data_IF_117498717659
#
_entry.id   IF_117498717659
#
_cell.length_a   1.000
_cell.length_b   1.000
_cell.length_c   1.000
_cell.angle_alpha   90.00
_cell.angle_beta   90.00
_cell.angle_gamma   90.00
#
_symmetry.space_group_name_H-M   'P 1'
#
loop_
_entity.id
_entity.type
_entity.pdbx_description
1 polymer ?
#
# COMPACT_ATOMS: atom_id res chain seq x y z
N UNK A 1 -6.31 -8.17 -4.66
CA UNK A 1 -5.75 -7.80 -3.74
C UNK A 1 -5.72 -6.76 -3.42
N UNK A 2 -5.37 -5.62 -3.64
CA UNK A 2 -4.90 -4.25 -3.77
C UNK A 2 -6.12 -3.59 -3.18
N UNK A 3 -5.72 -2.75 -2.13
CA UNK A 3 -6.52 -1.74 -1.21
C UNK A 3 -6.05 -0.33 -1.92
N UNK A 4 -7.34 0.23 -1.90
CA UNK A 4 -6.97 1.84 -2.19
C UNK A 4 -7.85 2.53 -1.37
N UNK A 5 -7.22 3.78 -0.68
CA UNK A 5 -8.38 4.72 0.31
C UNK A 5 -7.92 6.26 0.20
N UNK A 6 -8.45 6.87 0.14
CA UNK A 6 -8.31 8.21 0.70
C UNK A 6 -8.53 8.14 2.51
N UNK A 7 -7.63 9.38 3.05
CA UNK A 7 -7.73 9.85 4.29
C UNK A 7 -9.33 9.82 4.80
N UNK A 8 -10.54 10.31 3.76
CA UNK A 8 -11.76 10.74 4.53
C UNK A 8 -12.04 9.46 3.82
N UNK A 9 -12.17 8.33 3.63
CA UNK A 9 -12.77 7.02 3.36
C UNK A 9 -12.72 6.33 4.48
N UNK A 10 -14.02 6.08 5.21
CA UNK A 10 -14.34 4.42 6.21
C UNK A 10 -13.05 3.38 6.11
N UNK A 11 -12.75 3.10 5.45
CA UNK A 11 -11.64 2.33 4.79
C UNK A 11 -10.63 2.41 4.94
N UNK A 12 -10.01 3.77 5.37
CA UNK A 12 -8.23 4.42 5.40
C UNK A 12 -7.71 3.66 7.00
N UNK A 13 -6.90 3.35 6.42
CA UNK A 13 -5.92 2.59 7.01
C UNK A 13 -4.91 3.45 7.93
N UNK A 14 -4.38 3.91 9.22
CA UNK A 14 -3.13 4.80 9.50
C UNK A 14 -2.09 3.29 9.56
N UNK A 15 -0.99 3.73 9.12
CA UNK A 15 0.38 3.09 8.48
C UNK A 15 1.31 3.51 9.49
N UNK A 16 1.40 4.63 9.16
CA UNK A 16 2.39 5.73 10.25
C UNK A 16 1.67 6.05 11.98
N UNK A 17 2.28 6.20 12.64
CA UNK A 17 2.21 6.36 13.95
C UNK A 17 2.38 8.33 13.90
N UNK A 18 1.04 9.54 14.42
CA UNK A 18 1.07 10.51 14.51
C UNK A 18 1.18 11.11 13.27
N UNK A 19 0.85 10.25 11.98
CA UNK A 19 0.88 11.05 10.72
C UNK A 19 -0.42 12.03 10.57
N UNK A 20 -0.97 12.35 11.71
CA UNK A 20 -1.99 13.53 11.96
C UNK A 20 -1.51 15.12 12.42
N UNK A 21 -0.68 14.51 12.69
CA UNK A 21 0.60 15.83 13.82
C UNK A 21 1.73 16.19 12.52
N UNK A 22 2.11 15.28 11.48
CA UNK A 22 3.13 15.48 11.33
C UNK A 22 2.40 16.87 10.08
N UNK A 23 3.58 18.15 9.54
CA UNK A 23 3.35 18.82 8.64
C UNK A 23 2.78 18.43 7.80
N UNK A 24 3.25 17.44 7.01
CA UNK A 24 2.79 16.77 5.81
C UNK A 24 2.04 15.53 5.96
N UNK A 25 0.43 15.26 6.52
CA UNK A 25 -0.73 14.22 6.12
C UNK A 25 -0.15 13.29 5.20
N UNK A 26 -0.09 11.97 4.97
CA UNK A 26 -0.28 11.34 3.74
C UNK A 26 -1.97 11.14 3.71
N UNK A 27 -2.26 11.46 2.95
CA UNK A 27 -4.33 11.89 2.34
C UNK A 27 -4.41 10.67 1.63
N UNK A 28 -3.86 9.80 0.61
CA UNK A 28 -3.77 8.56 -0.01
C UNK A 28 -3.19 7.92 -0.04
N UNK A 29 -3.75 6.74 0.16
CA UNK A 29 -2.96 5.13 0.37
C UNK A 29 -3.18 3.97 -0.69
N UNK A 30 -2.03 3.11 -1.10
CA UNK A 30 -2.36 1.78 -1.73
C UNK A 30 -1.34 0.74 -0.86
N UNK A 31 -2.20 -0.03 -0.70
CA UNK A 31 -1.21 -1.37 -0.18
C UNK A 31 -2.08 -2.46 -0.94
N UNK A 32 -0.62 -3.11 -0.99
CA UNK A 32 -0.67 -4.60 -1.73
C UNK A 32 -0.08 -5.79 -1.39
N UNK A 33 -0.42 -6.59 -0.80
CA UNK A 33 -0.14 -7.62 0.39
C UNK A 33 0.97 -8.46 -0.78
N UNK A 34 2.18 -8.64 -0.31
CA UNK A 34 2.79 -9.88 -0.29
C UNK A 34 2.84 -11.25 0.02
N UNK A 35 2.32 -12.12 -1.75
CA UNK A 35 1.70 -13.37 -0.83
C UNK A 35 2.84 -14.28 -1.38
N UNK A 36 3.55 -15.24 -0.82
CA UNK A 36 4.16 -15.99 -1.03
C UNK A 36 3.46 -17.93 -0.07
N UNK A 37 3.26 -18.51 -1.18
CA UNK A 37 2.87 -19.96 -1.45
C UNK A 37 1.44 -20.02 -0.72
N UNK A 38 0.66 -19.02 -0.82
CA UNK A 38 -0.63 -18.24 -0.46
C UNK A 38 -0.56 -18.03 1.08
N UNK A 39 0.52 -17.56 1.63
CA UNK A 39 0.81 -16.89 2.83
C UNK A 39 0.73 -15.49 2.55
N UNK A 40 0.47 -14.79 3.15
CA UNK A 40 0.49 -13.35 3.29
C UNK A 40 2.24 -12.86 4.11
N UNK A 41 3.28 -12.72 3.50
CA UNK A 41 4.22 -12.76 4.67
C UNK A 41 4.25 -11.01 4.85
N UNK A 42 4.15 -9.99 3.96
CA UNK A 42 3.81 -8.72 4.35
C UNK A 42 3.23 -7.96 3.29
N UNK A 43 3.10 -6.44 2.94
CA UNK A 43 2.60 -5.53 1.64
C UNK A 43 3.82 -4.80 1.18
N UNK A 44 3.34 -4.29 0.57
CA UNK A 44 3.92 -3.02 -0.38
C UNK A 44 2.95 -1.74 -0.10
N UNK A 45 3.51 -0.05 0.53
CA UNK A 45 2.30 0.44 1.16
C UNK A 45 2.50 1.67 0.16
N UNK A 46 2.46 2.35 -0.67
CA UNK A 46 2.45 3.44 -1.71
C UNK A 46 1.27 4.49 -0.51
N UNK A 47 2.32 5.65 -0.15
CA UNK A 47 1.55 6.99 0.91
C UNK A 47 1.85 8.16 -0.05
N UNK A 48 0.62 8.99 -0.30
CA UNK A 48 1.03 10.46 -0.64
C UNK A 48 -0.40 11.34 -0.36
N UNK A 49 0.40 12.37 0.13
CA UNK A 49 -0.07 13.66 0.58
C UNK A 49 -1.09 14.15 -0.51
N UNK A 50 -0.46 14.32 -1.57
CA UNK A 50 -1.48 14.68 -3.06
C UNK A 50 -2.22 14.31 -3.96
N UNK A 51 -1.28 12.78 -4.07
CA UNK A 51 -1.19 11.79 -5.54
C UNK A 51 -2.32 10.93 -5.07
N UNK A 52 -3.65 11.02 -5.85
CA UNK A 52 -4.62 9.98 -5.40
C UNK A 52 -4.21 8.88 -6.03
N UNK A 53 -4.22 7.34 -5.76
CA UNK A 53 -3.28 6.30 -6.02
C UNK A 53 -4.42 5.76 -7.21
N UNK A 54 -4.04 5.45 -8.33
CA UNK A 54 -4.86 5.27 -9.28
C UNK A 54 -4.34 3.98 -10.21
N UNK A 55 -4.84 3.25 -11.25
CA UNK A 55 -4.26 1.96 -11.90
C UNK A 55 -2.86 1.52 -12.19
N UNK A 56 -2.34 3.05 -12.50
CA UNK A 56 -0.82 2.67 -12.65
C UNK A 56 -0.36 2.50 -11.33
N UNK A 57 -0.44 3.11 -10.54
CA UNK A 57 0.30 2.96 -9.01
C UNK A 57 0.04 1.39 -8.57
N UNK A 58 -1.34 0.97 -8.71
CA UNK A 58 -1.78 -0.77 -8.13
C UNK A 58 -1.20 -1.65 -9.07
N UNK A 59 -0.86 -1.35 -10.44
CA UNK A 59 0.01 -1.99 -10.96
C UNK A 59 1.30 -1.96 -10.86
N UNK A 60 2.12 -1.09 -9.93
CA UNK A 60 3.24 -1.14 -10.05
C UNK A 60 3.65 -1.49 -8.53
N UNK A 61 2.78 -1.17 -7.86
CA UNK A 61 2.76 -2.41 -6.59
C UNK A 61 2.44 -3.69 -6.73
N UNK A 62 1.56 -4.21 -7.27
CA UNK A 62 1.18 -5.57 -7.28
C UNK A 62 2.57 -6.42 -7.93
N UNK A 63 3.09 -5.37 -9.24
CA UNK A 63 4.29 -5.81 -9.47
C UNK A 63 5.47 -6.34 -8.88
N UNK A 64 5.63 -5.37 -8.08
CA UNK A 64 6.56 -4.79 -6.92
C UNK A 64 6.01 -6.33 -5.80
N UNK A 65 5.61 -6.46 -5.55
CA UNK A 65 4.75 -7.51 -4.50
C UNK A 65 4.90 -8.84 -5.47
N UNK A 66 4.48 -9.24 -6.43
CA UNK A 66 4.52 -10.83 -7.19
C UNK A 66 6.55 -10.96 -7.32
N UNK A 67 7.16 -9.68 -7.43
CA UNK A 67 8.16 -9.74 -7.82
C UNK A 67 9.02 -10.51 -6.40
N UNK A 68 8.92 -9.98 -5.34
CA UNK A 68 9.39 -9.95 -4.02
C UNK A 68 8.63 -11.43 -3.64
N UNK A 69 7.40 -11.48 -3.44
CA UNK A 69 7.08 -12.92 -3.19
C UNK A 69 7.32 -14.31 -4.13
N UNK A 70 8.22 -14.30 -4.98
CA UNK A 70 8.63 -15.10 -5.94
C UNK A 70 9.72 -15.37 -5.59
N UNK A 71 10.45 -14.39 -4.73
CA UNK A 71 12.35 -14.23 -4.72
C UNK A 71 12.19 -14.76 -2.76
N UNK A 72 11.14 -14.79 -2.21
CA UNK A 72 11.03 -15.28 -1.12
C UNK A 72 10.57 -16.67 -0.55
N UNK A 73 9.87 -17.05 -1.95
CA UNK A 73 9.69 -18.76 -2.44
C UNK A 73 10.82 -19.26 -3.37
N UNK A 74 11.52 -18.58 -3.54
CA UNK A 74 13.67 -19.53 -3.51
C UNK A 74 14.47 -19.68 -2.41
#
# INVERSE_FOLDING_TARGET
STHVADRNDSNFIPVLENDDAAEVSYNHQLITPIICEGDALGAIVFLSPDKKMGEVEGKLAQTAAGFLGKQMEQ
#
